data_IF_428852745824
#
_entry.id   IF_428852745824
#
_cell.length_a   1.000
_cell.length_b   1.000
_cell.length_c   1.000
_cell.angle_alpha   90.00
_cell.angle_beta   90.00
_cell.angle_gamma   90.00
#
_symmetry.space_group_name_H-M   'P 1'
#
loop_
_entity.id
_entity.type
_entity.pdbx_description
1 polymer ?
#
# COMPACT_ATOMS: atom_id res chain seq x y z
N UNK A 1 -41.20 8.70 -5.69
CA UNK A 1 -39.84 8.31 -6.37
C UNK A 1 -38.88 8.16 -4.73
N UNK A 2 -38.24 7.26 -4.84
CA UNK A 2 -37.74 6.97 -3.41
C UNK A 2 -36.26 7.91 -3.05
N UNK A 3 -35.98 7.71 -1.60
CA UNK A 3 -34.99 8.73 -1.36
C UNK A 3 -33.75 8.62 -1.72
N UNK A 4 -33.52 7.26 -2.61
CA UNK A 4 -32.28 7.08 -2.99
C UNK A 4 -32.77 6.83 -4.61
N UNK A 5 -33.47 7.79 -5.63
CA UNK A 5 -34.02 7.91 -6.54
C UNK A 5 -33.06 9.38 -6.71
N UNK A 6 -34.16 10.24 -5.90
CA UNK A 6 -32.97 11.54 -5.94
C UNK A 6 -31.67 11.72 -5.47
N UNK A 7 -31.19 11.42 -4.64
CA UNK A 7 -29.54 11.67 -4.45
C UNK A 7 -29.00 11.04 -5.74
N UNK A 8 -29.81 9.54 -6.57
CA UNK A 8 -28.83 9.22 -7.30
C UNK A 8 -29.01 10.14 -8.74
N UNK A 9 -29.72 10.80 -8.85
CA UNK A 9 -30.16 12.17 -10.28
C UNK A 9 -29.45 12.70 -9.05
N UNK A 10 -29.23 13.81 -8.19
CA UNK A 10 -28.17 14.72 -7.80
C UNK A 10 -26.76 14.74 -7.91
N UNK A 11 -25.98 13.64 -7.96
CA UNK A 11 -24.79 13.01 -7.94
C UNK A 11 -24.36 13.26 -9.63
N UNK A 12 -25.07 12.53 -10.28
CA UNK A 12 -24.93 12.42 -11.83
C UNK A 12 -25.39 13.96 -12.34
N UNK A 13 -26.08 14.61 -11.78
CA UNK A 13 -26.38 16.15 -12.27
C UNK A 13 -25.13 16.41 -12.06
N UNK A 14 -24.48 16.80 -10.68
CA UNK A 14 -23.57 17.49 -10.30
C UNK A 14 -22.11 17.11 -11.32
N UNK A 15 -22.02 16.23 -11.85
CA UNK A 15 -20.92 15.66 -12.73
C UNK A 15 -20.95 16.07 -14.10
N UNK A 16 -21.97 15.68 -14.99
CA UNK A 16 -22.74 15.97 -16.66
C UNK A 16 -22.99 17.69 -16.62
N UNK A 17 -23.86 18.06 -15.78
CA UNK A 17 -24.46 19.01 -16.01
C UNK A 17 -23.51 20.61 -16.42
N UNK A 18 -22.67 20.48 -15.41
CA UNK A 18 -21.36 21.71 -15.50
C UNK A 18 -20.96 21.88 -17.16
N UNK A 19 -20.72 20.46 -17.31
CA UNK A 19 -20.33 20.44 -18.96
C UNK A 19 -21.20 20.07 -19.86
N UNK A 20 -22.12 20.21 -19.52
CA UNK A 20 -23.20 20.33 -20.58
C UNK A 20 -24.02 18.61 -21.57
N UNK A 21 -23.57 18.27 -20.61
CA UNK A 21 -23.70 16.42 -20.84
C UNK A 21 -24.78 15.49 -20.62
N UNK A 22 -25.20 16.35 -18.93
CA UNK A 22 -26.35 15.81 -18.11
C UNK A 22 -27.51 15.30 -19.33
N UNK A 23 -28.44 16.04 -20.33
CA UNK A 23 -29.53 15.17 -20.96
C UNK A 23 -28.66 14.29 -22.10
N UNK A 24 -27.85 14.14 -22.48
CA UNK A 24 -26.93 13.23 -23.33
C UNK A 24 -27.02 12.02 -22.30
N UNK A 25 -26.58 11.82 -21.38
CA UNK A 25 -25.67 10.23 -20.91
C UNK A 25 -26.11 10.35 -19.42
N UNK A 26 -27.12 10.90 -18.66
CA UNK A 26 -27.79 10.72 -17.18
C UNK A 26 -27.82 9.50 -17.39
N UNK A 27 -29.05 8.69 -17.96
CA UNK A 27 -30.00 7.71 -18.28
C UNK A 27 -28.72 6.39 -18.19
N UNK A 28 -27.26 6.74 -18.97
CA UNK A 28 -26.40 5.86 -18.89
C UNK A 28 -25.21 5.45 -17.55
N UNK A 29 -25.09 6.39 -16.91
CA UNK A 29 -25.20 6.47 -15.78
C UNK A 29 -26.01 5.74 -14.36
N UNK A 30 -27.06 6.15 -14.87
CA UNK A 30 -28.17 5.55 -14.03
C UNK A 30 -28.45 3.76 -14.06
N UNK A 31 -28.64 3.46 -15.44
CA UNK A 31 -28.55 2.58 -15.81
C UNK A 31 -27.66 1.50 -15.41
N UNK A 32 -25.94 1.79 -15.49
CA UNK A 32 -24.92 1.09 -15.49
C UNK A 32 -24.68 1.30 -13.93
N UNK A 33 -25.31 1.66 -12.68
CA UNK A 33 -25.69 2.20 -11.07
C UNK A 33 -24.24 3.01 -10.55
N UNK A 34 -24.07 4.08 -11.70
CA UNK A 34 -23.01 5.06 -10.97
C UNK A 34 -23.85 5.78 -10.27
N UNK A 35 -23.96 5.39 -8.89
CA UNK A 35 -25.44 6.07 -8.51
C UNK A 35 -24.56 6.77 -6.88
N UNK A 36 -23.45 6.72 -6.87
CA UNK A 36 -22.52 7.23 -5.81
C UNK A 36 -21.03 8.29 -6.17
N UNK A 37 -21.01 9.18 -5.37
CA UNK A 37 -19.75 10.11 -5.70
C UNK A 37 -18.55 9.01 -5.96
N UNK A 38 -18.45 8.02 -5.66
CA UNK A 38 -16.96 6.75 -5.67
C UNK A 38 -16.93 6.64 -7.22
N UNK A 39 -18.02 6.38 -7.29
CA UNK A 39 -17.84 5.58 -8.77
C UNK A 39 -17.86 6.84 -10.09
N UNK A 40 -18.23 7.87 -9.97
CA UNK A 40 -17.70 8.70 -10.60
C UNK A 40 -16.35 9.46 -10.23
N UNK A 41 -15.74 9.29 -9.15
CA UNK A 41 -14.40 9.59 -9.14
C UNK A 41 -12.99 9.14 -9.67
N UNK A 42 -13.58 7.42 -10.12
CA UNK A 42 -13.02 6.20 -10.48
C UNK A 42 -12.92 6.05 -12.16
N UNK A 43 -13.89 6.97 -12.48
CA UNK A 43 -14.32 6.71 -14.09
C UNK A 43 -12.65 6.84 -14.85
N UNK A 44 -12.96 5.59 -15.98
CA UNK A 44 -11.86 5.39 -16.49
C UNK A 44 -12.65 5.45 -18.04
N UNK A 45 -11.68 5.09 -19.18
CA UNK A 45 -11.95 4.60 -20.20
C UNK A 45 -12.49 3.61 -20.80
N UNK A 46 -12.66 2.99 -20.16
CA UNK A 46 -13.40 1.60 -20.00
C UNK A 46 -14.51 1.46 -19.44
N UNK A 47 -14.86 2.31 -18.37
CA UNK A 47 -16.76 2.49 -17.78
C UNK A 47 -17.38 3.52 -19.25
N UNK A 48 -16.71 4.36 -20.06
CA UNK A 48 -17.26 5.04 -21.13
C UNK A 48 -17.69 3.68 -22.25
N UNK A 49 -16.63 2.68 -22.35
CA UNK A 49 -17.11 1.95 -23.59
C UNK A 49 -18.08 0.96 -22.71
N UNK A 50 -18.35 0.93 -22.06
CA UNK A 50 -19.52 0.17 -21.05
C UNK A 50 -20.96 0.67 -21.62
N UNK A 51 -20.84 1.96 -21.03
CA UNK A 51 -21.73 3.10 -21.42
C UNK A 51 -21.71 3.47 -22.90
N UNK A 52 -21.49 2.84 -23.82
CA UNK A 52 -21.38 3.22 -25.20
C UNK A 52 -21.09 4.66 -25.67
N UNK A 53 -20.36 5.43 -24.58
CA UNK A 53 -19.97 6.87 -24.75
C UNK A 53 -19.05 6.58 -26.19
N UNK A 54 -18.67 6.66 -27.17
CA UNK A 54 -18.02 6.71 -28.41
C UNK A 54 -17.52 8.36 -29.00
N UNK A 55 -18.35 8.98 -28.57
CA UNK A 55 -17.56 10.14 -28.59
C UNK A 55 -16.30 11.05 -28.35
N UNK A 56 -15.37 11.32 -28.82
CA UNK A 56 -13.68 11.27 -27.88
C UNK A 56 -13.61 12.51 -27.27
N UNK A 57 -14.74 13.78 -27.73
CA UNK A 57 -14.69 14.88 -27.11
C UNK A 57 -15.59 14.68 -25.42
N UNK A 58 -16.83 13.99 -25.94
CA UNK A 58 -17.63 14.17 -24.84
C UNK A 58 -16.80 13.00 -23.36
N UNK A 59 -15.82 12.19 -23.75
CA UNK A 59 -15.08 11.58 -23.39
C UNK A 59 -14.01 12.41 -22.26
N UNK A 60 -13.65 12.93 -23.32
CA UNK A 60 -12.64 13.80 -22.86
C UNK A 60 -12.56 15.04 -21.49
N UNK A 61 -14.21 15.72 -21.66
CA UNK A 61 -14.63 16.19 -20.78
C UNK A 61 -15.30 15.27 -19.65
N UNK A 62 -15.83 14.61 -19.89
CA UNK A 62 -16.26 13.82 -18.61
C UNK A 62 -15.01 13.34 -17.98
N UNK A 63 -14.04 12.42 -18.29
CA UNK A 63 -12.54 11.76 -18.00
C UNK A 63 -12.25 13.25 -17.03
N UNK A 64 -11.98 14.52 -17.47
CA UNK A 64 -11.65 15.33 -17.09
C UNK A 64 -12.29 16.50 -15.78
N UNK A 65 -14.09 16.16 -15.61
CA UNK A 65 -14.67 16.53 -14.96
C UNK A 65 -15.40 15.36 -13.98
N UNK A 66 -14.81 14.37 -14.22
CA UNK A 66 -14.63 13.07 -13.17
C UNK A 66 -12.91 13.38 -12.13
N UNK A 67 -12.09 13.42 -12.75
CA UNK A 67 -10.91 13.98 -12.06
C UNK A 67 -11.04 15.12 -11.12
N UNK A 68 -11.78 15.98 -11.95
CA UNK A 68 -12.35 17.13 -10.60
C UNK A 68 -13.30 17.25 -9.57
N UNK A 69 -13.85 16.36 -9.77
CA UNK A 69 -14.98 15.82 -9.20
C UNK A 69 -14.51 15.36 -7.76
N UNK A 70 -13.67 14.42 -7.86
CA UNK A 70 -12.25 13.73 -6.81
C UNK A 70 -12.07 14.76 -6.02
N UNK A 71 -11.91 16.50 -6.14
CA UNK A 71 -11.40 17.80 -5.80
C UNK A 71 -12.80 18.64 -5.39
N UNK A 72 -13.93 18.06 -5.40
CA UNK A 72 -14.93 18.17 -4.44
C UNK A 72 -14.43 17.86 -2.99
N UNK A 73 -14.64 18.49 -2.09
CA UNK A 73 -13.94 18.10 -0.75
C UNK A 73 -14.21 16.90 -0.07
N UNK A 74 -15.37 16.07 -0.48
CA UNK A 74 -15.90 14.83 -0.04
C UNK A 74 -15.36 13.74 -0.31
N UNK A 75 -14.58 14.04 -1.39
CA UNK A 75 -13.04 13.26 -1.84
C UNK A 75 -12.23 12.27 -1.17
N UNK A 76 -11.77 13.26 -0.61
CA UNK A 76 -10.87 13.68 0.17
C UNK A 76 -11.30 13.44 1.43
N UNK A 77 -12.13 13.30 2.35
CA UNK A 77 -12.21 12.92 2.96
C UNK A 77 -12.37 11.43 3.11
N UNK A 78 -13.12 11.15 2.19
CA UNK A 78 -12.82 9.83 1.82
C UNK A 78 -11.87 8.90 2.09
N UNK A 79 -10.85 9.58 1.00
CA UNK A 79 -9.61 8.90 1.13
C UNK A 79 -8.82 9.07 2.01
N UNK A 80 -8.88 10.00 2.94
CA UNK A 80 -8.42 9.93 4.16
C UNK A 80 -8.81 9.20 5.25
N UNK A 81 -10.06 8.65 5.05
CA UNK A 81 -10.67 7.53 5.94
C UNK A 81 -10.24 6.27 5.93
N UNK A 82 -10.08 5.85 4.24
CA UNK A 82 -9.65 4.80 3.56
C UNK A 82 -8.12 4.55 3.96
N UNK A 83 -7.16 5.35 3.95
CA UNK A 83 -5.72 5.01 4.85
C UNK A 83 -6.13 4.16 5.62
N UNK A 84 -7.13 4.49 6.68
CA UNK A 84 -7.07 3.94 7.76
C UNK A 84 -8.17 2.59 8.26
N UNK A 85 -8.70 2.09 6.77
CA UNK A 85 -10.13 1.25 7.32
C UNK A 85 -11.38 1.50 7.52
N UNK A 86 -11.37 3.36 7.32
CA UNK A 86 -13.06 3.95 8.33
C UNK A 86 -13.84 4.68 7.30
N UNK A 87 -13.79 4.13 5.58
CA UNK A 87 -14.91 4.82 4.83
C UNK A 87 -15.93 4.85 4.88
N UNK A 88 -16.47 3.47 6.04
CA UNK A 88 -17.92 3.37 6.03
C UNK A 88 -18.52 3.86 6.89
N UNK A 89 -17.42 5.32 7.62
CA UNK A 89 -18.27 6.72 8.17
C UNK A 89 -18.40 7.71 7.61
N UNK A 90 -17.84 7.70 6.18
CA UNK A 90 -17.78 8.60 5.54
C UNK A 90 -18.94 9.10 4.79
N UNK A 91 -20.00 8.57 4.10
CA UNK A 91 -21.30 9.16 4.17
C UNK A 91 -22.06 9.98 5.54
N UNK A 92 -21.81 9.34 6.39
CA UNK A 92 -22.22 10.32 7.66
C UNK A 92 -21.70 11.26 8.12
N UNK A 93 -19.91 10.98 8.03
CA UNK A 93 -19.57 12.22 8.32
C UNK A 93 -19.33 13.75 7.57
N UNK A 94 -19.31 13.21 6.32
CA UNK A 94 -20.01 14.43 4.86
C UNK A 94 -21.61 15.04 5.18
N UNK A 95 -22.34 13.97 5.66
CA UNK A 95 -23.93 14.34 5.81
C UNK A 95 -23.71 15.28 7.43
N UNK A 96 -22.96 15.16 8.30
CA UNK A 96 -22.37 16.36 9.14
C UNK A 96 -21.98 17.83 8.73
N UNK A 97 -21.67 17.90 7.60
CA UNK A 97 -21.17 18.84 6.96
C UNK A 97 -19.61 19.14 7.20
N UNK A 98 -18.92 17.39 7.58
CA UNK A 98 -17.79 17.24 7.47
C UNK A 98 -16.97 16.70 5.72
N UNK A 99 -17.03 17.89 5.30
CA UNK A 99 -16.86 17.19 3.48
C UNK A 99 -15.72 17.73 3.20
N UNK A 100 -14.76 18.48 3.67
CA UNK A 100 -12.86 18.28 3.88
C UNK A 100 -11.91 18.56 4.53
N UNK A 101 -10.80 17.79 4.41
CA UNK A 101 -9.70 17.90 5.91
C UNK A 101 -9.46 19.04 6.45
N UNK A 102 -10.03 20.23 5.85
CA UNK A 102 -9.89 21.41 6.85
C UNK A 102 -11.30 21.60 7.87
N UNK A 103 -12.36 20.47 7.22
CA UNK A 103 -13.37 20.73 8.25
C UNK A 103 -13.17 20.04 9.36
N UNK A 104 -12.79 18.72 8.75
CA UNK A 104 -12.17 17.46 10.04
C UNK A 104 -11.00 18.08 10.74
N UNK A 105 -10.59 18.91 10.54
CA UNK A 105 -9.13 19.57 11.16
C UNK A 105 -9.94 20.35 12.08
N UNK A 106 -11.08 21.04 12.35
CA UNK A 106 -11.64 22.29 13.32
C UNK A 106 -12.50 21.13 13.87
N UNK A 107 -12.55 19.95 14.07
CA UNK A 107 -13.49 18.97 15.37
C UNK A 107 -12.48 19.13 16.70
N UNK A 108 -13.52 19.49 17.44
CA UNK A 108 -12.85 20.53 19.46
C UNK A 108 -12.94 18.84 19.87
N UNK A 109 -14.94 18.73 19.58
CA UNK A 109 -15.05 17.78 20.54
C UNK A 109 -14.93 16.50 19.71
N UNK A 110 -13.79 15.54 19.84
CA UNK A 110 -13.91 14.20 19.34
C UNK A 110 -14.78 12.91 19.92
N UNK A 111 -14.98 13.03 21.36
CA UNK A 111 -16.07 12.03 21.51
C UNK A 111 -17.21 12.44 21.35
N UNK A 112 -17.89 13.52 21.19
CA UNK A 112 -19.24 14.05 21.03
C UNK A 112 -19.06 13.47 19.08
N UNK A 113 -18.24 14.41 18.62
CA UNK A 113 -18.33 13.46 16.93
C UNK A 113 -18.38 12.07 16.78
N UNK A 114 -17.99 11.32 17.58
CA UNK A 114 -17.54 10.22 17.21
C UNK A 114 -19.15 9.28 17.53
N UNK A 115 -20.12 10.21 18.40
CA UNK A 115 -21.32 10.24 19.29
C UNK A 115 -22.08 10.12 18.16
N UNK A 116 -22.14 11.52 17.66
CA UNK A 116 -22.80 11.80 16.20
C UNK A 116 -22.71 11.10 15.03
N UNK A 117 -21.66 10.45 14.89
CA UNK A 117 -21.30 9.90 13.61
C UNK A 117 -21.92 8.33 14.08
N UNK A 118 -22.32 7.91 15.30
CA UNK A 118 -22.38 6.73 15.63
C UNK A 118 -21.42 5.38 16.17
N UNK A 119 -20.28 5.77 15.61
CA UNK A 119 -18.61 5.40 15.96
C UNK A 119 -18.81 4.47 17.14
N UNK A 120 -19.50 3.14 17.60
CA UNK A 120 -19.52 2.77 18.56
C UNK A 120 -18.52 1.64 18.97
N UNK A 121 -17.56 1.35 18.09
CA UNK A 121 -16.57 0.30 17.25
C UNK A 121 -15.43 0.56 18.76
N UNK A 122 -14.90 0.52 19.78
CA UNK A 122 -13.49 0.77 20.51
C UNK A 122 -12.66 1.39 19.91
N UNK A 123 -12.06 0.09 18.80
CA UNK A 123 -10.89 0.10 17.85
C UNK A 123 -11.49 1.49 16.91
N UNK A 124 -12.79 1.57 16.68
CA UNK A 124 -12.39 2.70 15.75
C UNK A 124 -12.25 3.91 15.82
N UNK A 125 -12.95 4.60 17.42
CA UNK A 125 -12.64 5.95 17.86
C UNK A 125 -11.35 5.68 18.27
N UNK A 126 -10.35 4.91 18.65
CA UNK A 126 -9.25 5.08 18.98
C UNK A 126 -8.66 5.41 17.71
N UNK A 127 -9.01 5.25 16.68
CA UNK A 127 -8.34 5.53 15.43
C UNK A 127 -8.30 6.60 14.75
N UNK A 128 -10.15 7.08 15.03
CA UNK A 128 -10.78 8.43 14.22
C UNK A 128 -10.23 9.51 15.41
N UNK A 129 -9.66 9.24 16.57
CA UNK A 129 -8.83 10.29 17.56
C UNK A 129 -7.68 10.16 17.32
N UNK A 130 -6.62 9.27 17.39
CA UNK A 130 -5.43 9.47 16.92
C UNK A 130 -5.50 10.16 15.20
N UNK A 131 -6.14 9.87 14.32
CA UNK A 131 -5.90 11.09 13.06
C UNK A 131 -6.61 12.44 13.05
N UNK A 132 -7.70 12.70 13.56
CA UNK A 132 -8.09 14.23 14.03
C UNK A 132 -6.93 14.64 14.49
N UNK A 133 -6.40 14.12 15.74
CA UNK A 133 -5.22 14.62 16.43
C UNK A 133 -3.82 14.54 15.50
N UNK A 134 -3.43 13.92 14.31
CA UNK A 134 -2.50 14.44 13.30
C UNK A 134 -3.25 14.78 12.70
N UNK A 135 -4.50 15.22 12.11
CA UNK A 135 -4.98 16.36 11.16
C UNK A 135 -4.53 17.53 11.79
N UNK A 136 -4.60 17.97 13.03
CA UNK A 136 -4.85 19.08 13.91
C UNK A 136 -3.31 19.39 13.99
N UNK A 137 -2.08 18.31 14.19
CA UNK A 137 -0.85 18.41 14.02
C UNK A 137 0.22 19.23 13.17
N UNK A 138 -0.61 19.08 11.53
CA UNK A 138 -0.40 19.20 10.35
C UNK A 138 0.68 18.25 9.88
N UNK A 139 0.00 17.21 10.53
CA UNK A 139 0.96 16.08 9.94
C UNK A 139 0.77 15.17 8.84
N UNK A 140 -0.95 15.81 8.59
CA UNK A 140 -1.40 15.14 7.62
C UNK A 140 -1.23 16.25 6.03
N UNK A 141 -0.30 15.38 5.56
CA UNK A 141 0.62 15.40 4.14
C UNK A 141 -0.32 14.26 3.65
N UNK A 142 -1.56 14.66 3.07
CA UNK A 142 -1.86 13.70 2.09
C UNK A 142 -0.51 13.45 0.98
N UNK A 143 -0.06 12.38 1.44
CA UNK A 143 1.58 12.17 0.69
C UNK A 143 0.97 11.73 -0.52
N UNK A 144 2.26 11.97 -1.82
CA UNK A 144 1.50 11.17 -2.82
C UNK A 144 1.80 9.51 -2.40
N UNK A 145 1.42 8.77 -3.55
CA UNK A 145 1.84 7.26 -2.91
C UNK A 145 2.90 6.83 -2.69
N UNK A 146 3.68 6.82 -1.39
CA UNK A 146 5.17 6.31 -1.43
C UNK A 146 5.58 5.17 -2.36
N UNK A 147 7.01 5.33 -2.94
CA UNK A 147 7.11 4.48 -4.07
C UNK A 147 7.60 3.11 -2.97
N UNK A 148 7.33 2.28 -3.03
CA UNK A 148 7.90 0.71 -2.44
C UNK A 148 9.07 0.69 -3.03
N UNK A 149 9.96 0.74 -1.88
CA UNK A 149 11.86 -0.09 -2.59
C UNK A 149 11.60 -1.16 -2.94
N UNK A 150 10.64 -2.10 -2.39
CA UNK A 150 10.54 -3.32 -2.96
C UNK A 150 9.33 -3.81 -3.09
N UNK A 151 8.97 -4.88 -4.21
CA UNK A 151 7.53 -5.28 -4.02
C UNK A 151 7.90 -7.31 -4.15
N UNK A 152 7.51 -7.48 -3.12
CA UNK A 152 7.52 -9.26 -2.77
C UNK A 152 6.18 -9.43 -3.40
N UNK A 153 6.50 -11.22 -3.55
CA UNK A 153 5.48 -11.60 -4.35
C UNK A 153 5.72 -13.70 -3.70
N UNK A 154 4.11 -13.98 -4.03
CA UNK A 154 4.23 -15.30 -3.91
C UNK A 154 4.90 -15.92 -4.89
N UNK A 155 5.49 -16.81 -5.03
CA UNK A 155 6.21 -17.53 -5.84
C UNK A 155 7.32 -19.10 -5.37
N UNK A 156 7.69 -19.69 -6.02
CA UNK A 156 8.37 -20.90 -6.01
C UNK A 156 9.63 -20.73 -6.15
N UNK A 157 10.48 -20.09 -5.19
CA UNK A 157 12.14 -20.25 -5.47
C UNK A 157 12.81 -21.13 -6.10
N UNK A 158 13.82 -20.70 -7.09
CA UNK A 158 14.17 -22.06 -8.23
C UNK A 158 14.75 -23.02 -7.20
N UNK A 159 15.50 -22.72 -6.41
CA UNK A 159 16.02 -23.44 -4.91
C UNK A 159 14.84 -24.39 -4.50
N UNK A 160 13.68 -24.31 -4.11
CA UNK A 160 12.73 -24.93 -3.87
C UNK A 160 11.64 -24.91 -4.88
N UNK A 161 11.92 -25.13 -6.34
CA UNK A 161 10.81 -25.33 -7.13
C UNK A 161 10.12 -26.48 -6.50
N UNK A 162 10.33 -27.76 -6.46
CA UNK A 162 9.29 -28.75 -6.20
C UNK A 162 8.66 -28.32 -4.83
N UNK A 163 8.63 -27.06 -4.11
CA UNK A 163 8.17 -27.02 -2.84
C UNK A 163 6.66 -27.24 -2.79
N UNK A 164 5.78 -27.85 -2.26
CA UNK A 164 3.90 -27.83 -2.27
C UNK A 164 3.30 -26.27 -2.09
N UNK A 165 4.09 -25.63 -1.49
CA UNK A 165 3.22 -23.61 -1.76
C UNK A 165 4.13 -22.50 -1.89
N UNK A 166 3.95 -21.71 -2.52
CA UNK A 166 4.74 -20.61 -2.98
C UNK A 166 5.38 -20.09 -1.72
N UNK A 167 6.26 -19.60 -2.06
CA UNK A 167 6.41 -18.47 -0.56
C UNK A 167 6.69 -17.11 -0.87
N UNK A 168 6.56 -15.85 0.10
CA UNK A 168 6.43 -14.75 0.28
C UNK A 168 8.11 -14.72 -0.08
N UNK A 169 8.39 -14.33 -1.55
CA UNK A 169 9.53 -13.55 -1.81
C UNK A 169 9.89 -12.20 -2.78
N UNK A 170 11.02 -11.39 -2.27
CA UNK A 170 12.13 -10.49 -2.32
C UNK A 170 12.72 -10.29 -3.70
N UNK A 171 12.82 -9.86 -4.59
CA UNK A 171 13.83 -9.74 -5.71
C UNK A 171 14.53 -8.53 -4.85
N UNK A 172 16.13 -8.77 -4.22
CA UNK A 172 17.10 -7.94 -3.88
C UNK A 172 18.01 -7.89 -4.63
N UNK A 173 19.40 -6.91 -4.16
CA UNK A 173 21.13 -7.20 -4.67
C UNK A 173 21.66 -7.37 -3.24
N UNK A 174 22.60 -8.41 -3.41
CA UNK A 174 23.60 -8.84 -2.25
C UNK A 174 25.39 -8.68 -2.83
N UNK A 175 26.04 -7.80 -2.26
CA UNK A 175 27.21 -7.95 -2.57
C UNK A 175 28.65 -8.40 -1.34
N UNK A 176 30.01 -7.24 -1.68
CA UNK A 176 30.46 -8.05 -0.45
C UNK A 176 30.54 -6.52 -0.09
N UNK A 177 31.12 -6.36 1.39
CA UNK A 177 31.13 -5.18 1.78
C UNK A 177 32.19 -4.45 1.41
N UNK A 178 33.54 -4.84 0.57
CA UNK A 178 34.36 -3.89 -0.20
C UNK A 178 33.87 -3.02 -1.37
N UNK A 179 34.72 -2.01 -1.20
CA UNK A 179 34.81 -0.95 -1.85
C UNK A 179 34.96 -1.42 -3.30
N UNK A 180 33.79 -0.99 -4.33
CA UNK A 180 33.54 -1.21 -5.65
C UNK A 180 33.20 -2.56 -6.02
N UNK A 181 32.49 -3.35 -5.08
CA UNK A 181 32.25 -4.62 -5.34
C UNK A 181 31.36 -4.99 -5.99
N UNK A 182 31.04 -6.05 -6.78
CA UNK A 182 30.03 -6.69 -7.46
C UNK A 182 28.56 -7.00 -6.92
N UNK A 183 27.91 -6.21 -7.44
CA UNK A 183 26.31 -6.94 -6.76
C UNK A 183 25.13 -7.81 -7.79
N UNK A 184 24.96 -8.97 -7.00
CA UNK A 184 24.00 -10.00 -7.60
C UNK A 184 22.63 -9.82 -7.23
N UNK A 185 22.07 -10.04 -8.12
CA UNK A 185 20.46 -9.58 -7.96
C UNK A 185 19.75 -11.32 -7.81
N UNK A 186 19.00 -11.44 -6.59
CA UNK A 186 18.43 -12.75 -6.62
C UNK A 186 16.98 -12.48 -6.12
N UNK A 187 15.98 -13.81 -6.23
CA UNK A 187 15.17 -14.08 -5.88
C UNK A 187 15.40 -14.13 -3.78
N UNK A 188 14.90 -13.89 -3.10
CA UNK A 188 15.10 -14.29 -1.68
C UNK A 188 13.53 -14.43 -0.52
N UNK A 189 13.68 -15.83 -0.61
CA UNK A 189 12.32 -16.21 0.40
C UNK A 189 12.37 -15.07 1.59
N UNK A 190 11.33 -14.78 2.06
CA UNK A 190 11.16 -14.13 3.51
C UNK A 190 10.89 -15.60 4.66
N UNK A 191 11.92 -15.25 5.39
CA UNK A 191 11.96 -15.99 6.60
C UNK A 191 12.26 -14.91 7.97
N UNK A 192 11.21 -15.06 8.62
CA UNK A 192 10.64 -14.35 9.64
C UNK A 192 11.34 -15.15 10.60
N UNK A 193 12.19 -16.51 10.66
CA UNK A 193 12.06 -17.14 11.77
C UNK A 193 13.91 -17.15 11.74
N UNK A 194 14.33 -16.70 10.87
CA UNK A 194 15.82 -16.20 11.30
C UNK A 194 16.48 -15.13 11.10
N UNK A 195 17.64 -14.97 11.94
CA UNK A 195 18.34 -13.67 12.66
C UNK A 195 19.30 -13.50 11.78
N UNK A 196 19.39 -14.44 10.80
CA UNK A 196 20.59 -14.09 9.20
C UNK A 196 19.82 -14.32 8.42
N UNK A 197 20.91 -13.94 6.94
CA UNK A 197 20.85 -13.60 5.80
C UNK A 197 21.00 -15.06 5.05
N UNK A 198 20.23 -15.58 4.21
CA UNK A 198 21.30 -17.05 3.80
C UNK A 198 21.98 -16.67 2.22
N UNK A 199 22.80 -17.68 1.80
CA UNK A 199 23.00 -17.38 0.48
C UNK A 199 22.99 -18.59 -0.35
N UNK A 200 23.20 -18.86 -1.05
CA UNK A 200 23.64 -19.76 -2.27
C UNK A 200 25.32 -20.21 -2.11
N UNK A 201 25.56 -21.47 -1.22
CA UNK A 201 27.18 -21.55 -1.92
C UNK A 201 27.45 -20.68 -3.00
N UNK A 202 27.17 -20.84 -4.05
CA UNK A 202 28.06 -19.82 -5.46
C UNK A 202 27.76 -18.95 -5.19
N UNK A 203 26.62 -18.39 -4.60
CA UNK A 203 26.86 -16.94 -4.63
C UNK A 203 27.93 -16.09 -3.76
N UNK A 204 28.20 -17.04 -2.71
CA UNK A 204 29.64 -16.60 -1.49
C UNK A 204 30.46 -16.40 -2.08
N UNK A 205 31.11 -17.86 -3.11
CA UNK A 205 31.90 -17.77 -2.94
C UNK A 205 31.99 -16.86 -4.87
N UNK A 206 31.36 -16.44 -5.56
CA UNK A 206 31.36 -15.25 -6.71
C UNK A 206 31.37 -13.86 -6.08
N UNK A 207 30.74 -13.45 -4.96
CA UNK A 207 31.25 -12.26 -4.34
C UNK A 207 32.34 -12.50 -3.43
N UNK A 208 33.02 -13.65 -3.39
CA UNK A 208 34.20 -13.58 -2.43
C UNK A 208 33.83 -13.46 -0.80
N UNK A 209 33.10 -13.26 -0.03
CA UNK A 209 32.52 -13.03 1.13
C UNK A 209 33.41 -13.48 2.45
N UNK A 210 33.86 -12.30 2.89
CA UNK A 210 35.01 -12.91 4.44
C UNK A 210 34.28 -13.57 5.56
N UNK A 211 34.83 -14.32 5.97
CA UNK A 211 34.34 -15.12 6.81
C UNK A 211 34.28 -14.42 7.91
N UNK A 212 33.27 -14.25 9.39
CA UNK A 212 33.50 -13.35 10.16
C UNK A 212 34.34 -14.64 11.55
N UNK A 213 33.32 -15.75 11.71
CA UNK A 213 33.52 -16.02 12.28
C UNK A 213 32.60 -17.65 12.66
N UNK A 214 32.65 -18.63 13.19
CA UNK A 214 32.34 -19.74 13.05
C UNK A 214 31.26 -19.80 14.67
N UNK A 215 29.90 -20.36 14.11
CA UNK A 215 29.44 -20.66 15.09
C UNK A 215 28.38 -22.08 14.71
N UNK A 216 28.06 -22.35 16.20
CA UNK A 216 26.86 -23.53 16.40
C UNK A 216 25.49 -23.12 16.40
N UNK A 217 25.17 -24.04 15.32
CA UNK A 217 23.65 -24.20 15.00
C UNK A 217 23.28 -25.10 15.47
N UNK A 218 22.19 -24.86 16.67
CA UNK A 218 21.45 -26.06 16.77
C UNK A 218 20.07 -26.20 16.29
N UNK A 219 19.83 -26.90 15.54
CA UNK A 219 18.82 -28.06 14.90
C UNK A 219 17.95 -29.26 15.35
N UNK A 220 16.74 -28.96 15.44
CA UNK A 220 16.00 -29.80 16.18
C UNK A 220 16.99 -31.66 16.54
N UNK A 221 17.30 -31.88 15.16
CA UNK A 221 18.23 -32.87 15.55
C UNK A 221 19.92 -33.36 15.46
N UNK A 222 20.04 -32.29 15.32
CA UNK A 222 21.88 -31.80 15.09
C UNK A 222 22.09 -30.68 15.65
N UNK A 223 23.59 -30.73 15.87
CA UNK A 223 24.18 -29.13 16.54
C UNK A 223 25.26 -29.16 15.37
N UNK A 224 25.31 -28.02 14.48
CA UNK A 224 26.11 -27.75 13.24
C UNK A 224 27.14 -26.31 12.93
N UNK A 225 28.31 -26.64 13.27
CA UNK A 225 28.79 -25.49 12.41
C UNK A 225 28.95 -25.10 11.42
N UNK A 226 28.40 -23.76 11.63
CA UNK A 226 28.51 -23.17 10.37
C UNK A 226 29.22 -21.86 10.67
N UNK A 227 29.66 -21.46 9.32
CA UNK A 227 30.31 -20.45 8.77
C UNK A 227 29.40 -18.96 8.68
N UNK A 228 29.91 -17.74 9.17
CA UNK A 228 29.29 -16.67 8.90
C UNK A 228 29.96 -15.61 8.52
N UNK A 229 29.84 -14.98 7.29
CA UNK A 229 30.12 -14.02 6.18
C UNK A 229 29.61 -12.64 6.25
N UNK A 230 30.54 -11.95 6.09
CA UNK A 230 30.12 -11.04 6.00
C UNK A 230 30.01 -10.51 4.52
N UNK A 231 28.75 -10.25 4.14
CA UNK A 231 27.96 -9.06 3.18
C UNK A 231 26.79 -8.32 3.10
N UNK A 232 26.81 -7.05 1.99
CA UNK A 232 25.62 -6.21 1.89
C UNK A 232 24.68 -6.68 1.39
N UNK A 233 23.56 -6.56 1.73
CA UNK A 233 22.25 -6.51 1.08
C UNK A 233 22.00 -5.00 0.73
N UNK A 234 21.00 -4.88 -0.60
CA UNK A 234 20.74 -3.81 -1.01
C UNK A 234 19.40 -4.05 -1.89
N UNK A 235 18.41 -3.02 -1.79
CA UNK A 235 17.14 -2.43 -1.74
C UNK A 235 17.18 -1.03 -2.37
N UNK A 236 16.85 -1.05 -3.98
CA UNK A 236 17.25 0.62 -4.67
C UNK A 236 18.65 1.38 -3.54
N UNK A 237 18.46 1.74 -3.13
CA UNK A 237 18.94 2.95 -2.38
C UNK A 237 19.52 2.98 -0.87
N UNK A 238 19.29 1.52 -0.48
CA UNK A 238 19.58 1.29 0.73
C UNK A 238 20.76 0.21 0.78
N UNK A 239 21.11 0.18 1.32
CA UNK A 239 22.19 -0.98 1.61
C UNK A 239 22.23 -0.79 3.32
N UNK A 240 22.02 -2.31 3.59
CA UNK A 240 22.95 -2.84 4.62
C UNK A 240 23.66 -3.83 4.91
N UNK A 241 24.70 -3.84 6.10
CA UNK A 241 25.68 -4.67 6.41
C UNK A 241 24.69 -6.18 7.03
N UNK A 242 24.84 -7.34 6.78
CA UNK A 242 24.38 -8.23 7.04
C UNK A 242 25.47 -9.43 7.37
N UNK A 243 25.10 -10.38 8.07
CA UNK A 243 25.73 -11.58 8.43
C UNK A 243 25.16 -12.89 7.44
N UNK A 244 25.85 -13.61 6.78
CA UNK A 244 25.43 -14.47 5.67
C UNK A 244 25.77 -15.78 6.36
N UNK A 245 24.57 -16.64 6.10
CA UNK A 245 25.07 -18.22 6.24
C UNK A 245 24.94 -19.07 4.56
N UNK A 246 25.75 -19.78 4.58
CA UNK A 246 25.66 -20.67 3.41
C UNK A 246 24.38 -21.52 4.12
N UNK A 247 23.70 -21.96 2.87
CA UNK A 247 22.39 -23.09 2.19
C UNK A 247 22.01 -22.81 1.19
N UNK A 248 21.36 -23.99 1.22
CA UNK A 248 20.93 -24.61 -0.76
C UNK A 248 19.92 -23.49 -1.31
N UNK A 249 19.16 -22.60 -0.65
CA UNK A 249 18.40 -21.51 -0.74
C UNK A 249 18.50 -19.86 -0.19
N UNK A 250 18.53 -18.96 -1.01
CA UNK A 250 18.43 -17.52 -0.38
C UNK A 250 17.57 -17.07 0.23
N UNK A 251 17.72 -17.13 1.55
CA UNK A 251 16.63 -15.87 2.06
C UNK A 251 16.84 -14.84 3.19
N UNK A 252 16.03 -13.84 3.41
CA UNK A 252 16.48 -12.60 4.00
C UNK A 252 15.55 -12.82 5.10
N UNK A 253 16.48 -12.56 7.13
CA UNK A 253 16.37 -12.60 7.81
C UNK A 253 15.37 -11.37 8.94
N UNK A 254 14.80 -11.57 10.13
CA UNK A 254 14.55 -10.67 10.50
C UNK A 254 15.22 -9.43 10.84
N UNK A 255 16.75 -9.72 10.94
CA UNK A 255 17.40 -8.80 10.73
C UNK A 255 17.79 -7.64 9.68
N UNK A 256 17.24 -7.87 8.25
CA UNK A 256 16.62 -7.14 7.51
C UNK A 256 15.53 -6.56 7.50
N UNK A 257 14.34 -7.41 8.04
CA UNK A 257 12.99 -7.18 7.89
C UNK A 257 12.84 -6.10 8.45
N UNK A 258 13.45 -6.09 10.02
CA UNK A 258 13.35 -4.90 11.00
C UNK A 258 13.41 -3.39 10.25
N UNK A 259 14.76 -2.70 9.30
CA UNK A 259 14.73 -1.43 9.02
C UNK A 259 13.83 -1.19 7.77
N UNK A 260 12.67 -1.82 7.43
CA UNK A 260 11.73 -1.75 6.43
C UNK A 260 10.41 -1.34 7.25
N UNK A 261 9.21 -0.88 6.67
CA UNK A 261 8.11 -0.99 6.96
C UNK A 261 7.47 -1.83 6.41
N UNK A 262 6.46 -3.03 6.27
CA UNK A 262 6.07 -3.70 5.44
C UNK A 262 4.79 -3.81 5.20
N UNK A 263 3.80 -3.76 4.29
CA UNK A 263 2.54 -3.65 3.79
C UNK A 263 2.07 -5.06 3.74
N UNK A 264 1.35 -6.24 3.91
CA UNK A 264 1.44 -7.48 3.03
C UNK A 264 -0.26 -7.47 3.04
N UNK A 265 -0.89 -8.41 1.71
CA UNK A 265 -2.11 -8.28 1.39
C UNK A 265 -1.74 -10.01 0.96
N UNK A 266 -3.01 -10.34 0.25
CA UNK A 266 -3.24 -11.55 -0.53
C UNK A 266 -2.53 -11.55 -1.68
N UNK A 267 -1.95 -10.89 -2.27
CA UNK A 267 -1.82 -10.41 -3.63
C UNK A 267 0.18 -10.24 -3.59
N UNK A 268 0.29 -9.04 -2.98
CA UNK A 268 2.04 -8.32 -2.69
C UNK A 268 2.34 -7.59 -1.09
N UNK A 269 3.46 -8.22 -1.48
CA UNK A 269 4.09 -7.87 -0.28
C UNK A 269 5.14 -6.24 -0.47
N UNK A 270 4.66 -5.04 -0.16
CA UNK A 270 5.16 -3.88 -0.05
C UNK A 270 6.65 -3.75 0.80
N UNK A 271 7.41 -3.40 0.57
CA UNK A 271 8.56 -3.26 1.41
C UNK A 271 8.65 -1.42 1.45
N UNK A 272 8.69 -0.35 2.30
CA UNK A 272 8.60 0.91 2.46
C UNK A 272 9.47 1.66 3.40
N UNK A 273 10.07 2.87 2.91
CA UNK A 273 11.39 3.14 4.01
C UNK A 273 10.76 3.66 4.96
N UNK A 274 11.33 3.08 6.27
CA UNK A 274 11.17 3.67 7.57
C UNK A 274 11.24 4.76 7.86
N UNK A 275 10.36 5.59 8.33
CA UNK A 275 10.01 6.36 9.13
C UNK A 275 11.31 7.43 10.19
N UNK A 276 11.82 8.28 9.31
CA UNK A 276 13.07 8.57 10.23
C UNK A 276 11.99 9.11 12.04
N UNK A 277 12.90 8.30 13.09
CA UNK A 277 11.53 8.68 13.89
C UNK A 277 12.48 10.03 14.55
N UNK A 278 11.87 11.56 14.24
CA UNK A 278 12.30 12.53 14.59
C UNK A 278 11.73 12.55 16.49
#
# INVERSE_FOLDING_TARGET
MSSRDEFTTVVIKKLLQPIGLYDRYHSRFESQGYDCEEDLCMLDESDLDQMQIKNPTDRCEILAAAKTYCRSGSGEVYHWLRQFALEKYHSKIVQLGYDSLRKCKQIVKVDDFMDEVEIMIPGHRKRIARMIEKLKEGNVRITEPEEPLGVGSWIKPEALSNAKHEFLCIKAAVGSPEEDSMYIQKSFLIDTGSDVVTLQPEIVEILGLNIIRTVTSHGVHSTVEKQLYAGVFKIKDIELEIEVIKESYNSVGVCVLRHFRHYIDDKVHFWLKKCEDN
#
